data_IF_096053202905
#
_entry.id   IF_096053202905
#
_cell.length_a   1.000
_cell.length_b   1.000
_cell.length_c   1.000
_cell.angle_alpha   90.00
_cell.angle_beta   90.00
_cell.angle_gamma   90.00
#
_symmetry.space_group_name_H-M   'P 1'
#
loop_
_entity.id
_entity.type
_entity.pdbx_description
1 polymer ?
#
# COMPACT_ATOMS: atom_id res chain seq x y z
N UNK A 1 -6.37 6.03 -26.64
CA UNK A 1 -6.77 7.31 -25.89
C UNK A 1 -7.92 7.35 -25.07
N UNK A 2 -9.01 7.69 -25.89
CA UNK A 2 -10.64 7.93 -25.61
C UNK A 2 -11.00 7.11 -24.28
N UNK A 3 -10.83 5.93 -24.24
CA UNK A 3 -11.40 4.27 -24.08
C UNK A 3 -10.84 4.38 -22.29
N UNK A 4 -9.57 4.85 -21.77
CA UNK A 4 -9.51 5.08 -20.57
C UNK A 4 -10.05 6.53 -20.00
N UNK A 5 -10.50 7.56 -20.64
CA UNK A 5 -10.69 8.57 -20.17
C UNK A 5 -12.40 8.53 -19.69
N UNK A 6 -12.92 7.34 -20.80
CA UNK A 6 -14.57 7.33 -20.22
C UNK A 6 -14.22 6.59 -18.92
N UNK A 7 -13.68 5.36 -18.79
CA UNK A 7 -13.62 4.89 -17.61
C UNK A 7 -13.43 5.25 -15.87
N UNK A 8 -12.29 6.42 -16.04
CA UNK A 8 -11.74 7.06 -14.99
C UNK A 8 -11.30 8.13 -14.56
N UNK A 9 -12.42 9.18 -15.56
CA UNK A 9 -12.77 10.49 -15.55
C UNK A 9 -11.64 11.43 -15.94
N UNK A 10 -11.47 12.47 -15.97
CA UNK A 10 -9.81 13.44 -16.07
C UNK A 10 -10.16 13.83 -14.53
N UNK A 11 -8.75 13.05 -14.20
CA UNK A 11 -8.00 13.54 -12.58
C UNK A 11 -8.03 15.35 -13.26
N UNK A 12 -8.03 16.06 -11.45
CA UNK A 12 -8.29 17.52 -11.46
C UNK A 12 -6.23 17.63 -11.79
N UNK A 13 -6.23 19.14 -11.99
CA UNK A 13 -4.82 19.24 -11.60
C UNK A 13 -3.93 19.03 -9.98
N UNK A 14 -5.08 18.92 -9.00
CA UNK A 14 -4.96 18.87 -7.37
C UNK A 14 -4.50 17.60 -7.35
N UNK A 15 -6.06 16.35 -7.67
CA UNK A 15 -5.31 15.57 -7.96
C UNK A 15 -4.50 14.64 -8.18
N UNK A 16 -3.70 15.48 -9.08
CA UNK A 16 -2.35 14.90 -10.20
C UNK A 16 -1.44 15.42 -8.94
N UNK A 17 -1.42 16.43 -8.41
CA UNK A 17 -0.27 16.97 -7.83
C UNK A 17 -0.55 15.73 -6.57
N UNK A 18 -1.04 16.08 -5.89
CA UNK A 18 -1.46 15.28 -4.89
C UNK A 18 -0.84 13.71 -4.70
N UNK A 19 -1.38 13.17 -6.03
CA UNK A 19 -0.53 11.85 -6.72
C UNK A 19 1.24 11.65 -6.84
N UNK A 20 1.60 12.91 -7.10
CA UNK A 20 2.83 13.33 -7.39
C UNK A 20 3.45 13.37 -5.65
N UNK A 21 2.91 13.82 -4.98
CA UNK A 21 4.04 14.28 -3.67
C UNK A 21 3.50 13.29 -2.86
N UNK A 22 2.31 12.62 -2.95
CA UNK A 22 2.21 10.83 -2.39
C UNK A 22 3.52 10.28 -2.76
N UNK A 23 3.68 9.81 -4.19
CA UNK A 23 4.93 9.39 -4.50
C UNK A 23 6.44 9.51 -3.90
N UNK A 24 6.29 11.28 -3.92
CA UNK A 24 7.86 11.23 -3.73
C UNK A 24 7.67 11.23 -2.48
N UNK A 25 7.03 11.08 -1.76
CA UNK A 25 7.00 11.07 0.21
C UNK A 25 7.21 9.53 0.09
N UNK A 26 6.47 8.93 -0.29
CA UNK A 26 6.72 7.79 -0.31
C UNK A 26 7.96 6.83 -0.98
N UNK A 27 8.98 7.38 -1.75
CA UNK A 27 9.99 6.97 -1.82
C UNK A 27 10.90 7.70 -0.97
N UNK A 28 10.74 9.07 -0.13
CA UNK A 28 11.59 9.41 0.58
C UNK A 28 11.74 8.78 1.62
N UNK A 29 10.47 8.37 2.19
CA UNK A 29 10.74 7.65 3.14
C UNK A 29 11.19 5.92 2.78
N UNK A 30 10.81 5.42 1.79
CA UNK A 30 11.92 4.55 1.48
C UNK A 30 13.60 4.78 1.77
N UNK A 31 13.91 5.71 1.32
CA UNK A 31 15.67 6.23 1.31
C UNK A 31 15.51 6.75 3.02
N UNK A 32 14.92 6.96 3.14
CA UNK A 32 15.15 7.37 5.37
C UNK A 32 15.19 5.92 5.58
N UNK A 33 14.79 4.79 5.74
CA UNK A 33 14.36 3.56 5.80
C UNK A 33 15.60 2.97 5.55
N UNK A 34 15.92 3.25 4.54
CA UNK A 34 17.23 2.53 3.89
C UNK A 34 18.43 3.02 5.08
N UNK A 35 18.40 4.03 4.78
CA UNK A 35 20.05 4.94 5.81
C UNK A 35 19.73 4.24 6.78
N UNK A 36 18.56 4.11 7.89
CA UNK A 36 18.71 3.84 9.00
C UNK A 36 19.41 2.10 8.68
N UNK A 37 18.54 1.33 8.21
CA UNK A 37 18.96 0.11 7.87
C UNK A 37 20.62 -0.49 7.42
N UNK A 38 21.29 0.75 6.72
CA UNK A 38 22.46 0.62 6.31
C UNK A 38 23.51 0.11 6.82
N UNK A 39 24.27 -0.69 6.53
CA UNK A 39 25.54 -1.52 7.28
C UNK A 39 25.14 -2.21 8.31
N UNK A 40 24.04 -2.92 8.05
CA UNK A 40 23.24 -4.07 9.13
C UNK A 40 23.92 -4.99 8.50
N UNK A 41 24.63 -6.27 9.00
CA UNK A 41 24.48 -7.78 8.17
C UNK A 41 23.07 -8.22 8.00
N UNK A 42 22.25 -8.57 6.91
CA UNK A 42 20.98 -9.13 6.98
C UNK A 42 19.48 -8.18 7.23
N UNK A 43 19.57 -7.22 7.76
CA UNK A 43 18.84 -6.53 8.29
C UNK A 43 17.30 -6.22 7.17
N UNK A 44 18.11 -6.30 5.91
CA UNK A 44 16.55 -5.48 4.88
C UNK A 44 15.84 -6.70 4.52
N UNK A 45 16.11 -7.82 5.40
CA UNK A 45 14.97 -9.61 4.94
C UNK A 45 13.93 -9.35 6.20
N UNK A 46 14.33 -9.12 7.41
CA UNK A 46 13.91 -9.83 8.32
C UNK A 46 12.91 -9.07 9.04
N UNK A 47 13.51 -7.09 8.30
CA UNK A 47 12.75 -6.41 9.34
C UNK A 47 11.88 -5.02 8.34
N UNK A 48 12.53 -4.81 7.02
CA UNK A 48 11.33 -4.12 6.39
C UNK A 48 10.72 -4.78 5.07
N UNK A 49 10.87 -6.11 4.94
CA UNK A 49 10.04 -6.68 4.50
C UNK A 49 9.94 -6.12 2.67
N UNK A 50 9.06 -6.86 1.80
CA UNK A 50 8.97 -7.17 0.27
C UNK A 50 8.41 -5.44 -0.72
N UNK A 51 7.42 -5.21 0.85
CA UNK A 51 6.76 -3.51 0.52
C UNK A 51 6.68 -2.79 1.58
N UNK A 52 7.15 -1.13 0.96
CA UNK A 52 6.19 -0.17 2.12
C UNK A 52 5.22 0.90 1.37
N UNK A 53 4.38 1.00 2.01
CA UNK A 53 3.30 1.49 1.56
C UNK A 53 3.39 3.34 2.17
N UNK A 54 2.70 4.56 1.74
CA UNK A 54 2.29 5.40 1.94
C UNK A 54 1.31 5.61 1.73
N UNK A 55 0.14 6.62 2.78
CA UNK A 55 -0.91 7.29 2.50
C UNK A 55 -1.37 8.27 2.86
N UNK A 56 -1.61 8.95 1.91
CA UNK A 56 -2.37 10.87 2.01
C UNK A 56 -3.60 10.62 2.48
N UNK A 57 -3.76 11.37 3.52
CA UNK A 57 -5.34 11.52 4.55
C UNK A 57 -5.76 13.20 3.90
N UNK A 58 -6.04 13.02 2.88
CA UNK A 58 -7.06 14.61 1.45
C UNK A 58 -7.77 15.74 3.06
N UNK A 59 -7.88 14.87 4.27
CA UNK A 59 -8.35 15.86 4.61
C UNK A 59 -8.06 16.64 6.09
N UNK A 60 -6.66 15.99 5.67
CA UNK A 60 -6.00 16.75 7.00
C UNK A 60 -4.41 17.31 6.43
N UNK A 61 -3.80 16.04 5.12
CA UNK A 61 -2.88 17.16 4.57
C UNK A 61 -1.55 15.72 5.12
N UNK A 62 -1.55 14.82 5.91
CA UNK A 62 -0.91 14.24 6.48
C UNK A 62 -0.75 13.06 5.85
N UNK A 63 0.59 12.44 6.24
CA UNK A 63 1.17 10.99 5.07
C UNK A 63 1.30 9.93 6.16
N UNK A 64 0.88 9.06 6.46
CA UNK A 64 1.05 7.84 6.80
C UNK A 64 1.85 6.49 6.22
N UNK A 65 2.91 5.71 7.22
CA UNK A 65 3.81 4.61 6.49
C UNK A 65 3.54 3.72 6.84
N UNK A 66 3.97 2.38 6.38
CA UNK A 66 3.75 1.06 6.62
C UNK A 66 4.64 -0.11 5.92
N UNK A 67 5.30 -0.70 6.14
CA UNK A 67 6.11 -1.99 5.90
C UNK A 67 5.37 -2.95 6.97
N UNK A 68 5.75 -4.21 5.53
CA UNK A 68 5.15 -5.25 6.05
C UNK A 68 5.70 -5.78 7.16
N UNK A 69 4.52 -6.36 8.47
CA UNK A 69 4.73 -7.53 9.72
C UNK A 69 5.33 -8.36 9.13
N UNK A 70 7.00 -9.15 9.03
CA UNK A 70 7.27 -10.27 8.73
C UNK A 70 7.02 -11.51 8.74
N UNK A 71 6.52 -11.70 10.05
CA UNK A 71 6.14 -13.23 10.76
C UNK A 71 4.40 -13.45 10.74
N UNK A 72 4.17 -12.45 9.80
CA UNK A 72 2.43 -12.06 9.45
C UNK A 72 1.32 -11.94 10.38
N UNK A 73 2.11 -11.56 11.52
CA UNK A 73 1.13 -11.17 12.66
C UNK A 73 0.38 -10.33 12.17
N UNK A 74 -1.04 -9.95 12.54
CA UNK A 74 -2.15 -9.10 12.17
C UNK A 74 -2.13 -8.35 13.39
N UNK A 75 -2.47 -6.97 13.47
CA UNK A 75 -2.31 -6.59 14.83
C UNK A 75 -3.99 -6.09 14.47
N UNK A 76 -4.42 -5.29 15.86
CA UNK A 76 -5.93 -4.50 15.71
C UNK A 76 -5.86 -3.49 14.75
N UNK A 77 -7.03 -3.76 13.80
CA UNK A 77 -7.40 -3.61 12.87
C UNK A 77 -8.52 -2.60 13.08
N UNK A 78 -8.31 -1.11 12.39
CA UNK A 78 -9.84 -0.47 12.38
C UNK A 78 -11.14 -1.34 11.89
N UNK A 79 -12.63 -0.87 12.55
CA UNK A 79 -13.89 -2.07 12.08
C UNK A 79 -13.93 -2.35 10.77
N UNK A 80 -13.41 -1.48 9.68
CA UNK A 80 -13.92 -1.26 8.40
C UNK A 80 -12.91 -2.53 7.80
N UNK A 81 -11.59 -2.68 8.35
CA UNK A 81 -10.66 -3.41 7.73
C UNK A 81 -11.13 -4.83 8.58
N UNK A 82 -11.31 -4.66 9.75
CA UNK A 82 -11.61 -6.18 11.02
C UNK A 82 -12.83 -7.10 10.03
N UNK A 83 -13.74 -6.32 9.66
CA UNK A 83 -14.89 -6.40 9.12
C UNK A 83 -14.48 -7.35 7.82
N UNK A 84 -13.91 -6.59 6.74
CA UNK A 84 -13.63 -7.17 5.38
C UNK A 84 -13.06 -8.37 5.64
N UNK A 85 -11.47 -8.25 6.68
CA UNK A 85 -10.67 -9.70 6.83
C UNK A 85 -11.90 -10.41 7.46
N UNK A 86 -12.74 -10.62 8.39
CA UNK A 86 -13.42 -11.57 8.63
C UNK A 86 -13.98 -12.01 7.16
N UNK A 87 -14.85 -11.40 6.53
CA UNK A 87 -15.56 -11.30 5.72
C UNK A 87 -15.21 -11.76 4.07
N UNK A 88 -13.86 -11.73 4.07
CA UNK A 88 -12.76 -12.42 3.25
C UNK A 88 -13.63 -13.78 2.39
N UNK A 89 -13.88 -13.75 1.19
CA UNK A 89 -14.55 -15.16 0.49
C UNK A 89 -13.54 -15.98 0.46
N UNK A 90 -13.30 -17.10 0.88
CA UNK A 90 -12.69 -18.78 0.81
C UNK A 90 -11.98 -18.57 -0.31
N UNK A 91 -12.34 -18.25 -1.55
CA UNK A 91 -11.61 -18.19 -2.46
C UNK A 91 -10.23 -17.45 -2.97
N UNK A 92 -10.79 -15.94 -2.10
CA UNK A 92 -9.90 -15.24 -2.52
C UNK A 92 -8.87 -14.93 -1.33
N UNK A 93 -9.25 -15.65 0.09
CA UNK A 93 -8.23 -15.77 1.03
C UNK A 93 -7.44 -17.34 0.33
N UNK A 94 -7.57 -17.81 0.66
CA UNK A 94 -7.15 -19.29 -0.50
C UNK A 94 -5.84 -18.66 -1.66
N UNK A 95 -6.39 -17.79 -2.37
CA UNK A 95 -5.85 -17.39 -3.83
C UNK A 95 -4.29 -17.05 -3.56
N UNK A 96 -3.80 -16.88 -2.23
CA UNK A 96 -2.56 -15.78 -2.01
C UNK A 96 -2.26 -16.54 -1.03
N UNK A 97 -2.73 -17.44 -0.19
CA UNK A 97 -2.39 -18.00 0.87
C UNK A 97 -1.17 -18.77 1.62
N UNK A 98 -0.81 -19.59 0.44
CA UNK A 98 0.41 -20.23 -0.04
C UNK A 98 1.75 -18.96 -0.16
N UNK A 99 1.13 -17.80 -0.32
CA UNK A 99 2.47 -16.44 -0.80
C UNK A 99 2.19 -15.72 0.50
N UNK A 100 0.97 -15.28 1.66
CA UNK A 100 0.99 -14.25 2.68
C UNK A 100 1.55 -15.48 3.43
N UNK A 101 1.68 -14.34 4.39
CA UNK A 101 1.86 -14.79 5.84
C UNK A 101 1.15 -14.74 7.14
N UNK A 102 0.13 -13.93 6.54
CA UNK A 102 -1.10 -13.29 7.26
C UNK A 102 -1.82 -12.12 6.42
N UNK A 103 -3.13 -12.47 5.79
CA UNK A 103 -3.84 -11.93 5.62
C UNK A 103 -4.29 -10.15 6.35
N UNK A 104 -3.98 -9.17 5.81
CA UNK A 104 -3.99 -7.54 6.58
C UNK A 104 -2.48 -7.22 7.34
N UNK A 105 -1.15 -8.26 7.37
CA UNK A 105 0.12 -7.70 7.80
C UNK A 105 0.77 -6.82 6.55
N UNK A 106 0.10 -6.75 5.53
CA UNK A 106 0.78 -5.94 4.20
C UNK A 106 0.92 -4.67 3.99
N UNK A 107 1.91 -4.07 3.82
CA UNK A 107 2.37 -2.64 3.91
C UNK A 107 1.11 -1.40 3.66
N UNK A 108 0.47 -2.16 2.95
CA UNK A 108 -1.03 -1.28 2.23
C UNK A 108 -2.04 -0.92 3.19
N UNK A 109 -2.42 -2.33 3.95
CA UNK A 109 -3.22 -2.46 4.75
C UNK A 109 -2.87 -1.87 6.09
N UNK A 110 -1.46 -2.43 6.59
CA UNK A 110 -1.58 -1.09 7.65
C UNK A 110 -0.98 0.14 7.54
N UNK A 111 -0.74 0.90 6.49
CA UNK A 111 -0.70 2.19 6.08
C UNK A 111 -2.24 2.73 6.27
N UNK A 112 -3.31 2.22 5.97
CA UNK A 112 -4.45 2.44 5.65
C UNK A 112 -4.88 2.64 7.28
N UNK A 113 -4.55 1.09 7.99
CA UNK A 113 -5.04 1.16 9.46
C UNK A 113 -4.76 2.60 10.38
N UNK A 114 -3.40 2.60 10.01
CA UNK A 114 -2.79 3.76 11.08
C UNK A 114 -3.27 5.01 10.47
N UNK A 115 -3.84 5.66 9.36
CA UNK A 115 -4.50 6.71 8.95
C UNK A 115 -5.72 7.00 9.20
N UNK A 116 -6.56 5.83 9.15
CA UNK A 116 -7.68 5.54 10.27
C UNK A 116 -7.99 5.55 11.63
N UNK A 117 -6.83 4.83 12.58
CA UNK A 117 -6.61 5.19 13.57
C UNK A 117 -6.76 6.84 13.98
N UNK A 118 -5.72 7.76 12.91
CA UNK A 118 -5.12 8.74 13.48
C UNK A 118 -6.09 9.84 13.53
N UNK A 119 -7.04 9.43 12.05
CA UNK A 119 -8.13 10.04 11.63
C UNK A 119 -9.50 9.42 11.49
N UNK A 120 -10.30 8.68 12.42
CA UNK A 120 -11.68 8.13 12.57
C UNK A 120 -12.66 8.55 11.80
N UNK A 121 -12.49 9.79 10.92
CA UNK A 121 -13.49 10.69 10.28
C UNK A 121 -13.57 10.58 8.77
N UNK A 122 -12.23 9.91 8.41
CA UNK A 122 -11.64 9.56 7.29
C UNK A 122 -12.69 8.65 6.26
N UNK A 123 -13.22 9.02 5.36
CA UNK A 123 -13.53 8.12 4.36
C UNK A 123 -12.94 7.57 3.42
N UNK A 124 -13.24 6.49 3.24
CA UNK A 124 -12.57 6.06 2.20
C UNK A 124 -11.89 6.70 0.65
N UNK A 125 -12.81 7.50 0.08
CA UNK A 125 -12.98 8.26 -0.92
C UNK A 125 -11.63 9.48 -0.38
N UNK A 126 -11.70 9.94 0.96
CA UNK A 126 -10.12 11.07 1.33
C UNK A 126 -9.01 10.14 1.31
N UNK A 127 -8.82 9.04 1.23
CA UNK A 127 -7.35 8.45 1.49
C UNK A 127 -6.97 8.20 -0.01
N UNK A 128 -5.76 8.15 0.02
CA UNK A 128 -4.78 7.76 -1.38
C UNK A 128 -3.97 6.91 -0.88
N UNK A 129 -3.90 5.49 -1.63
CA UNK A 129 -2.28 5.24 -1.26
C UNK A 129 -1.80 4.47 -2.28
N UNK A 130 -0.20 4.21 -2.09
CA UNK A 130 0.96 4.30 -2.84
C UNK A 130 1.57 2.92 -2.14
N UNK A 131 1.79 2.13 -3.08
CA UNK A 131 2.30 0.77 -2.46
C UNK A 131 3.77 0.93 -3.41
N UNK A 132 4.99 0.67 -2.82
CA UNK A 132 6.48 0.31 -3.45
C UNK A 132 7.27 -0.68 -2.93
N UNK A 133 8.13 -1.05 -3.74
CA UNK A 133 8.71 -2.13 -3.61
C UNK A 133 9.78 -1.49 -2.81
N UNK A 134 10.68 -2.35 -1.64
CA UNK A 134 11.77 -1.97 -0.39
C UNK A 134 13.01 -1.91 -1.49
N UNK A 135 13.18 -3.02 -2.41
CA UNK A 135 14.36 -3.60 -3.24
C UNK A 135 15.36 -4.50 -2.41
N UNK A 136 14.30 -5.26 -1.11
CA UNK A 136 14.91 -6.35 -0.51
C UNK A 136 15.61 -7.21 -1.24
N UNK A 137 14.90 -7.32 -2.65
CA UNK A 137 15.72 -8.32 -3.46
C UNK A 137 15.73 -8.16 -5.01
N UNK A 138 17.08 -8.22 -5.49
CA UNK A 138 17.94 -8.02 -6.38
C UNK A 138 17.55 -7.43 -6.95
N UNK A 139 16.57 -8.70 -7.57
CA UNK A 139 15.81 -8.54 -9.18
C UNK A 139 14.70 -7.31 -9.13
N UNK A 140 14.28 -7.23 -8.07
CA UNK A 140 13.11 -6.34 -7.71
C UNK A 140 13.54 -5.05 -7.26
N UNK A 141 13.91 -4.21 -7.97
CA UNK A 141 14.19 -2.52 -7.57
C UNK A 141 13.67 -1.98 -6.60
N UNK A 142 13.78 -1.40 -5.68
CA UNK A 142 13.04 -0.35 -5.02
C UNK A 142 12.86 0.92 -5.07
N UNK A 143 11.48 1.25 -4.68
CA UNK A 143 10.44 2.31 -5.39
C UNK A 143 9.70 2.57 -6.21
N UNK A 144 9.66 1.38 -6.95
CA UNK A 144 8.64 0.50 -7.96
C UNK A 144 7.47 0.26 -7.64
N UNK A 145 6.47 0.86 -7.85
CA UNK A 145 5.16 0.45 -7.88
C UNK A 145 4.57 -1.00 -8.11
N UNK A 146 3.80 -1.06 -7.31
CA UNK A 146 3.42 -2.64 -7.85
C UNK A 146 1.77 -2.91 -7.56
N UNK A 147 1.24 -3.84 -8.21
CA UNK A 147 -0.33 -4.33 -7.81
C UNK A 147 -0.45 -5.27 -6.33
N UNK A 148 -1.74 -4.67 -5.56
CA UNK A 148 -1.79 -5.55 -4.36
C UNK A 148 -2.06 -6.67 -4.65
N UNK A 149 -1.54 -7.86 -3.81
CA UNK A 149 -1.97 -9.29 -3.94
C UNK A 149 -3.62 -9.23 -3.78
N UNK A 150 -4.36 -10.53 -4.02
CA UNK A 150 -5.30 -10.58 -3.93
C UNK A 150 -6.13 -10.27 -2.47
N UNK A 151 -5.32 -10.84 -1.28
CA UNK A 151 -5.85 -10.25 0.44
C UNK A 151 -6.03 -8.70 0.40
N UNK A 152 -4.94 -8.24 0.10
CA UNK A 152 -5.04 -6.74 0.24
C UNK A 152 -5.95 -5.78 -0.99
N UNK A 153 -5.79 -6.11 -2.20
CA UNK A 153 -7.09 -5.73 -3.26
C UNK A 153 -8.40 -5.85 -2.80
N UNK A 154 -8.59 -7.06 -1.76
CA UNK A 154 -10.01 -7.20 -1.11
C UNK A 154 -10.20 -6.31 -0.13
N UNK A 155 -9.25 -6.19 1.07
CA UNK A 155 -9.45 -5.83 2.15
C UNK A 155 -9.19 -3.43 1.79
N UNK A 156 -9.26 -3.41 0.46
CA UNK A 156 -8.49 -2.23 0.14
C UNK A 156 -9.56 -1.41 -0.92
N UNK A 157 -10.38 -2.44 -1.04
CA UNK A 157 -11.61 -2.28 -2.27
C UNK A 157 -12.03 -1.04 -1.71
N UNK A 158 -12.79 0.16 -2.95
CA UNK A 158 -12.56 1.19 -3.13
C UNK A 158 -11.97 2.48 -3.16
N UNK A 159 -10.26 2.23 -1.93
CA UNK A 159 -9.80 2.58 -1.69
C UNK A 159 -8.91 3.22 -3.21
N UNK A 160 -8.54 4.63 -3.28
CA UNK A 160 -7.94 4.85 -4.57
C UNK A 160 -6.49 4.35 -3.93
N UNK A 161 -5.92 3.27 -4.76
CA UNK A 161 -4.90 2.75 -4.60
C UNK A 161 -4.02 3.32 -5.95
N UNK A 162 -2.76 3.98 -5.93
CA UNK A 162 -1.96 4.03 -7.03
C UNK A 162 -0.92 3.16 -7.15
N UNK A 163 -1.01 2.42 -8.21
CA UNK A 163 -0.23 1.43 -8.48
C UNK A 163 0.31 1.71 -10.21
N UNK A 164 1.16 0.78 -10.35
CA UNK A 164 1.79 0.87 -11.85
C UNK A 164 0.43 0.85 -12.76
N UNK A 165 0.29 1.14 -13.90
CA UNK A 165 0.10 1.28 -14.88
C UNK A 165 0.61 -0.07 -15.60
N UNK A 166 -0.09 -1.33 -15.92
CA UNK A 166 0.72 -2.20 -16.32
C UNK A 166 0.95 -2.06 -18.13
N UNK A 167 1.90 -1.65 -18.46
CA UNK A 167 2.07 -1.67 -20.04
C UNK A 167 1.17 -2.60 -20.63
N UNK A 168 0.10 -2.39 -20.93
CA UNK A 168 -0.57 -3.42 -21.97
C UNK A 168 0.07 -3.45 -23.64
N UNK A 169 0.82 -4.48 -23.98
CA UNK A 169 1.19 -4.61 -24.95
C UNK A 169 2.53 -4.47 -25.36
N UNK A 170 3.02 -6.05 -24.77
CA UNK A 170 3.59 -6.94 -26.05
C UNK A 170 3.05 -7.93 -25.96
#
# INVERSE_FOLDING_TARGET
>A
MDKLHDKFGKLTPGQINERINLRAKTKSELERLKQIYNGRPNFGRDKMGPALAGVYDKTTGEYYYAINIIDGAVPELVPLLQNRLNNMPKEVFDSYSQLSKGAGSHAEVLAVNEALKRNPNARIEDLTVNVIRTGINKNKPGGLMFKCCPHCSYLLKEFEVISEVSKFGR
#
